data_IF_651053380491
#
_entry.id   IF_651053380491
#
_cell.length_a   1.000
_cell.length_b   1.000
_cell.length_c   1.000
_cell.angle_alpha   90.00
_cell.angle_beta   90.00
_cell.angle_gamma   90.00
#
_symmetry.space_group_name_H-M   'P 1'
#
loop_
_entity.id
_entity.type
_entity.pdbx_description
1 polymer ?
#
# COMPACT_ATOMS: atom_id res chain seq x y z
N UNK A 1 -1.56 14.26 -0.08
CA UNK A 1 -1.14 13.62 0.99
C UNK A 1 -2.42 13.07 2.06
N UNK A 2 -2.58 11.49 1.58
CA UNK A 2 -3.44 10.74 2.19
C UNK A 2 -3.40 9.48 2.97
N UNK A 3 -1.87 10.19 3.49
CA UNK A 3 -0.77 9.29 5.15
C UNK A 3 0.50 9.76 5.38
N UNK A 4 0.57 8.98 6.04
CA UNK A 4 2.34 9.16 6.63
C UNK A 4 3.60 9.03 5.73
N UNK A 5 3.10 8.21 4.89
CA UNK A 5 4.17 8.14 3.47
C UNK A 5 4.08 9.03 2.61
N UNK A 6 2.91 9.09 2.20
CA UNK A 6 2.77 10.74 1.46
C UNK A 6 3.23 11.87 2.00
N UNK A 7 2.95 11.45 3.36
CA UNK A 7 3.73 12.84 3.53
C UNK A 7 5.64 12.87 3.88
N UNK A 8 6.17 11.69 4.10
CA UNK A 8 7.28 11.68 4.26
C UNK A 8 7.77 11.73 3.01
N UNK A 9 7.19 11.64 1.97
CA UNK A 9 7.93 11.96 0.66
C UNK A 9 7.56 13.05 0.03
N UNK A 10 6.56 13.87 0.37
CA UNK A 10 6.60 15.46 0.55
C UNK A 10 7.67 15.85 1.49
N UNK A 11 8.13 15.80 2.43
CA UNK A 11 8.67 15.95 3.30
C UNK A 11 10.20 15.57 2.46
N UNK A 12 10.61 15.39 1.81
CA UNK A 12 11.76 14.71 0.63
C UNK A 12 12.20 15.69 -0.35
N UNK A 13 11.00 15.77 -1.00
CA UNK A 13 10.92 16.50 -1.80
C UNK A 13 10.70 17.67 -1.84
N UNK A 14 10.79 18.68 -0.70
CA UNK A 14 10.87 20.16 -0.19
C UNK A 14 12.75 19.93 -0.39
N UNK A 15 13.16 19.45 -0.49
CA UNK A 15 14.93 19.53 -0.03
C UNK A 15 15.36 19.52 -2.10
N UNK A 16 14.52 19.43 -2.73
CA UNK A 16 14.75 19.84 -3.73
C UNK A 16 14.02 20.91 -4.71
N UNK A 17 13.21 21.29 -4.43
CA UNK A 17 12.04 22.13 -4.86
C UNK A 17 10.90 22.58 -4.44
N UNK A 18 10.24 23.38 -4.87
CA UNK A 18 8.60 23.48 -4.39
C UNK A 18 8.08 22.51 -4.52
N UNK A 19 7.08 22.44 -3.75
CA UNK A 19 6.08 21.55 -3.39
C UNK A 19 4.46 21.78 -3.16
N UNK A 20 3.86 21.74 -3.44
CA UNK A 20 2.25 21.88 -2.98
C UNK A 20 1.88 20.57 -2.80
N UNK A 21 0.75 20.78 -1.98
CA UNK A 21 0.11 19.83 -1.51
C UNK A 21 -1.18 20.38 -1.55
N UNK A 22 -1.55 19.58 -3.20
CA UNK A 22 -2.79 20.09 -3.76
C UNK A 22 -4.23 19.24 -3.01
N UNK A 23 -4.13 18.23 -1.99
CA UNK A 23 -5.05 17.74 -1.56
C UNK A 23 -4.60 16.62 -0.14
N UNK A 24 -5.09 16.80 0.91
CA UNK A 24 -5.13 16.18 1.90
C UNK A 24 -6.03 15.82 2.81
N UNK A 25 -5.96 13.97 3.30
CA UNK A 25 -7.42 14.04 4.32
C UNK A 25 -6.71 14.17 5.70
N UNK A 26 -5.84 14.48 6.09
CA UNK A 26 -5.58 14.81 7.26
C UNK A 26 -6.03 15.20 8.18
N UNK A 27 -7.31 15.95 8.14
CA UNK A 27 -7.92 16.51 9.45
C UNK A 27 -8.79 15.38 9.42
N UNK A 28 -9.24 14.16 8.64
CA UNK A 28 -10.13 13.02 9.00
C UNK A 28 -9.12 12.05 9.44
N UNK A 29 -7.75 12.09 9.63
CA UNK A 29 -7.16 11.19 10.09
C UNK A 29 -6.93 10.03 8.89
N UNK A 30 -6.58 10.56 7.66
CA UNK A 30 -6.30 10.36 6.64
C UNK A 30 -7.83 8.77 5.94
N UNK A 31 -8.90 8.63 6.31
CA UNK A 31 -10.04 7.64 6.36
C UNK A 31 -10.30 7.99 5.11
N UNK A 32 -10.61 9.02 4.26
CA UNK A 32 -10.75 9.19 3.02
C UNK A 32 -9.37 9.13 1.67
N UNK A 33 -9.73 9.23 0.62
CA UNK A 33 -8.56 9.94 -0.37
C UNK A 33 -9.24 11.15 -1.41
N UNK A 34 -9.37 11.89 -1.05
CA UNK A 34 -9.77 13.73 -1.44
C UNK A 34 -9.95 13.28 -3.24
N UNK A 35 -10.97 13.55 -3.68
CA UNK A 35 -11.58 13.75 -5.21
C UNK A 35 -11.61 14.89 -5.90
N UNK A 36 -11.43 16.13 -5.02
CA UNK A 36 -11.92 17.33 -5.04
C UNK A 36 -10.29 18.63 -4.88
N UNK A 37 -9.53 18.43 -6.15
CA UNK A 37 -8.58 19.05 -6.29
C UNK A 37 -8.17 19.18 -7.83
N UNK A 38 -7.41 20.17 -7.67
CA UNK A 38 -6.13 20.39 -9.16
C UNK A 38 -4.56 20.12 -8.97
N UNK A 39 -4.49 19.88 -10.06
CA UNK A 39 -2.91 19.64 -9.98
C UNK A 39 -2.25 20.48 -11.26
N UNK A 40 -1.46 21.56 -10.53
CA UNK A 40 -1.34 22.45 -11.17
C UNK A 40 -0.18 22.11 -12.69
N UNK A 41 -0.53 22.79 -13.45
CA UNK A 41 -0.57 22.28 -14.92
C UNK A 41 0.96 22.81 -15.13
N UNK A 42 2.06 23.43 -14.32
CA UNK A 42 3.16 23.85 -14.54
C UNK A 42 4.19 23.10 -13.73
N UNK A 43 3.36 21.87 -12.88
CA UNK A 43 4.80 21.25 -11.98
C UNK A 43 5.04 20.14 -12.69
N UNK A 44 6.72 19.93 -12.68
CA UNK A 44 7.59 19.31 -13.09
C UNK A 44 6.60 17.38 -12.73
N UNK A 45 5.83 17.47 -11.83
CA UNK A 45 5.30 15.68 -11.70
C UNK A 45 4.48 16.26 -10.67
N UNK A 46 2.88 15.30 -10.62
CA UNK A 46 2.34 15.36 -9.75
C UNK A 46 2.70 13.45 -8.89
N UNK A 47 2.83 13.80 -7.23
CA UNK A 47 3.36 12.28 -6.64
C UNK A 47 2.04 11.61 -5.74
N UNK A 48 1.58 10.63 -6.24
CA UNK A 48 0.95 9.93 -5.38
C UNK A 48 0.88 8.45 -4.63
N UNK A 49 0.41 8.08 -3.55
CA UNK A 49 0.67 7.03 -2.91
C UNK A 49 -0.69 6.15 -3.11
N UNK A 50 -0.83 4.92 -3.70
CA UNK A 50 -1.66 4.56 -4.38
C UNK A 50 -2.82 3.63 -3.37
N UNK A 51 -1.73 2.58 -2.23
CA UNK A 51 -2.62 2.27 -1.12
C UNK A 51 -1.71 2.82 0.17
N UNK A 52 -2.47 3.30 1.34
CA UNK A 52 -2.20 3.94 2.28
C UNK A 52 -1.71 2.52 3.50
N UNK A 53 -1.13 1.68 3.31
CA UNK A 53 -0.46 0.99 4.34
C UNK A 53 -1.30 1.41 5.62
N UNK A 54 -1.31 1.88 6.31
CA UNK A 54 -1.59 2.43 7.87
C UNK A 54 -2.80 2.77 8.18
N UNK A 55 -3.61 3.38 7.07
CA UNK A 55 -5.33 3.77 7.05
C UNK A 55 -6.23 2.87 6.62
N UNK A 56 -5.51 2.06 5.31
CA UNK A 56 -6.56 1.25 5.36
C UNK A 56 -7.49 1.65 3.67
N UNK A 57 -6.52 3.01 3.08
CA UNK A 57 -7.03 3.28 1.70
C UNK A 57 -6.45 3.30 0.66
N UNK A 58 -7.38 3.10 -0.59
CA UNK A 58 -6.37 2.30 -1.69
C UNK A 58 -6.70 3.33 -2.81
N UNK A 59 -6.11 3.77 -4.00
CA UNK A 59 -6.48 3.81 -5.53
C UNK A 59 -6.52 2.89 -6.10
N UNK A 60 -8.15 2.80 -6.39
CA UNK A 60 -8.32 1.53 -7.40
C UNK A 60 -8.12 1.94 -8.44
N UNK A 61 -8.38 2.78 -9.62
CA UNK A 61 -7.91 3.06 -10.33
C UNK A 61 -6.91 3.52 -11.27
N UNK A 62 -5.82 3.96 -11.87
CA UNK A 62 -5.07 4.81 -12.08
C UNK A 62 -5.67 6.33 -12.33
N UNK A 63 -5.35 7.23 -11.94
CA UNK A 63 -5.56 8.79 -11.99
C UNK A 63 -5.28 8.96 -13.60
N UNK A 64 -5.60 10.05 -13.90
CA UNK A 64 -5.45 11.60 -14.99
C UNK A 64 -4.95 12.74 -14.51
N UNK A 65 -3.88 13.01 -14.85
CA UNK A 65 -3.00 13.92 -14.56
C UNK A 65 -2.63 14.94 -15.64
N UNK A 66 -2.68 16.43 -15.76
CA UNK A 66 -1.83 17.42 -16.85
C UNK A 66 -0.80 17.21 -16.83
N UNK A 67 0.02 16.81 -15.87
CA UNK A 67 1.42 16.83 -15.28
C UNK A 67 1.56 15.24 -15.10
N UNK A 68 3.62 14.57 -15.75
CA UNK A 68 3.80 13.35 -15.97
C UNK A 68 3.46 12.76 -13.95
N UNK A 69 3.13 11.58 -13.62
CA UNK A 69 2.83 11.00 -12.19
C UNK A 69 4.08 10.33 -12.16
N UNK A 70 4.65 10.32 -10.29
CA UNK A 70 5.36 9.40 -9.93
C UNK A 70 4.35 8.73 -8.39
N UNK A 71 4.56 7.57 -8.60
CA UNK A 71 4.28 6.77 -7.42
C UNK A 71 4.94 5.73 -6.94
N UNK A 72 4.19 6.08 -5.66
CA UNK A 72 4.48 4.69 -4.36
C UNK A 72 3.62 3.82 -4.62
N UNK A 73 3.89 3.02 -5.07
CA UNK A 73 3.18 1.10 -5.31
C UNK A 73 3.95 0.26 -4.54
N UNK A 74 4.34 0.56 -3.24
CA UNK A 74 4.93 -0.07 -2.11
C UNK A 74 4.39 -1.32 -1.68
N UNK A 75 3.24 -0.55 -1.11
CA UNK A 75 2.12 -2.32 -1.27
C UNK A 75 0.85 -2.87 -1.52
N UNK A 76 0.83 -2.52 -2.75
CA UNK A 76 -0.41 -2.65 -3.72
C UNK A 76 0.36 -3.11 -5.62
N UNK A 77 1.61 -2.74 -5.44
CA UNK A 77 2.40 -3.40 -6.70
C UNK A 77 1.77 -4.57 -7.42
N UNK A 78 1.73 -5.14 -8.43
CA UNK A 78 1.04 -6.44 -8.89
C UNK A 78 -0.03 -6.71 -8.75
N UNK A 79 -0.94 -5.78 -7.67
CA UNK A 79 -2.05 -6.30 -6.69
C UNK A 79 -3.86 -6.27 -8.15
N UNK A 80 -3.13 -5.33 -9.29
CA UNK A 80 -4.05 -4.99 -9.94
C UNK A 80 -3.64 -4.37 -11.27
N UNK A 81 -3.99 -4.59 -12.74
CA UNK A 81 -3.42 -4.47 -13.80
C UNK A 81 -3.41 -2.71 -13.71
N UNK A 82 -2.51 -2.10 -14.19
CA UNK A 82 -1.81 -0.83 -14.05
C UNK A 82 -1.53 -0.43 -15.69
N UNK A 83 -2.45 0.63 -16.17
CA UNK A 83 -1.70 1.83 -17.47
C UNK A 83 -0.07 2.23 -17.24
N UNK A 84 0.87 1.58 -17.03
CA UNK A 84 2.08 2.10 -16.66
C UNK A 84 2.74 3.32 -17.49
N UNK A 85 2.08 3.65 -18.80
CA UNK A 85 2.30 4.83 -19.54
C UNK A 85 1.84 6.13 -19.58
N UNK A 86 0.97 6.03 -18.41
CA UNK A 86 0.91 7.35 -16.92
C UNK A 86 1.73 7.46 -16.01
N UNK A 87 2.53 7.04 -15.74
CA UNK A 87 3.68 7.40 -15.14
C UNK A 87 5.07 7.65 -15.18
N UNK A 88 5.99 8.88 -15.10
CA UNK A 88 7.26 8.66 -15.24
C UNK A 88 8.03 7.93 -14.39
N UNK A 89 7.37 7.66 -13.50
CA UNK A 89 7.95 7.01 -12.50
C UNK A 89 7.01 5.78 -11.20
N UNK A 90 7.33 4.82 -11.32
CA UNK A 90 6.72 4.21 -10.14
C UNK A 90 7.79 3.16 -8.98
N UNK A 91 7.93 3.36 -7.87
CA UNK A 91 8.50 2.71 -6.63
C UNK A 91 8.00 2.46 -5.83
N UNK A 92 8.43 1.24 -5.03
CA UNK A 92 8.38 0.57 -3.81
C UNK A 92 9.39 -0.08 -3.03
N UNK A 93 9.04 -0.44 -2.09
CA UNK A 93 10.11 -1.30 -1.12
C UNK A 93 9.04 -3.04 -1.52
N UNK A 94 9.97 -3.88 -1.99
CA UNK A 94 9.42 -4.90 -1.93
C UNK A 94 8.94 -5.92 -0.66
N UNK A 95 9.41 -5.71 0.58
CA UNK A 95 8.96 -6.56 1.53
C UNK A 95 7.06 -6.14 1.74
N UNK A 96 6.13 -5.89 0.89
CA UNK A 96 4.75 -5.64 1.36
C UNK A 96 4.22 -6.89 0.45
N UNK A 97 3.97 -6.70 -0.53
CA UNK A 97 3.70 -7.92 -1.91
C UNK A 97 3.97 -8.31 -2.68
N UNK A 98 6.05 -7.82 -3.01
CA UNK A 98 7.05 -8.86 -3.80
C UNK A 98 7.67 -9.64 -2.95
N UNK A 99 8.44 -9.89 -2.11
CA UNK A 99 9.15 -10.44 -1.45
C UNK A 99 9.57 -9.90 -0.28
N UNK A 100 10.82 -10.42 0.81
CA UNK A 100 11.41 -9.71 2.10
C UNK A 100 12.11 -8.55 1.72
N UNK A 101 12.06 -7.80 3.12
CA UNK A 101 12.64 -6.72 2.97
C UNK A 101 14.18 -6.45 2.29
N UNK A 102 14.82 -5.39 2.03
CA UNK A 102 15.96 -5.28 1.48
C UNK A 102 15.94 -5.09 -0.42
N UNK A 103 15.21 -5.34 -0.61
CA UNK A 103 15.00 -4.98 -2.47
C UNK A 103 13.78 -3.70 -2.55
N UNK A 104 14.31 -2.43 -3.09
CA UNK A 104 13.51 -1.38 -3.71
C UNK A 104 13.79 -1.74 -5.27
N UNK A 105 12.53 -1.40 -5.61
CA UNK A 105 11.93 -1.54 -7.23
C UNK A 105 12.11 0.07 -7.76
N UNK A 106 12.28 0.21 -9.03
CA UNK A 106 11.72 1.09 -9.49
C UNK A 106 11.61 1.23 -10.97
N UNK A 107 10.93 1.61 -11.93
CA UNK A 107 10.33 1.53 -13.24
C UNK A 107 10.12 2.97 -13.78
N UNK A 108 11.06 3.37 -14.23
CA UNK A 108 11.28 4.84 -14.76
C UNK A 108 11.13 5.11 -16.26
N UNK A 109 10.56 5.86 -16.93
CA UNK A 109 10.47 6.15 -18.05
C UNK A 109 11.83 6.39 -18.53
N UNK A 110 12.62 6.23 -20.01
CA UNK A 110 14.05 5.99 -20.18
C UNK A 110 13.85 7.68 -20.37
N UNK A 111 13.35 8.46 -21.09
CA UNK A 111 12.94 9.78 -21.47
C UNK A 111 12.84 10.78 -20.34
N UNK A 112 12.67 10.23 -19.12
CA UNK A 112 13.18 11.05 -17.84
C UNK A 112 14.33 11.37 -17.35
N UNK A 113 15.09 10.52 -17.71
CA UNK A 113 16.60 10.35 -17.34
C UNK A 113 17.42 11.22 -18.49
N UNK A 114 18.58 11.81 -17.19
CA UNK A 114 19.30 12.83 -17.84
C UNK A 114 19.08 14.45 -17.61
N UNK A 115 17.74 14.42 -17.22
CA UNK A 115 17.06 15.84 -17.57
C UNK A 115 17.50 17.02 -16.83
N UNK A 116 17.90 16.43 -15.84
CA UNK A 116 18.42 17.94 -14.63
C UNK A 116 20.36 18.07 -14.63
N UNK A 117 20.32 19.29 -14.84
CA UNK A 117 21.66 20.21 -15.03
C UNK A 117 22.48 19.71 -13.28
N UNK A 118 21.80 19.85 -12.60
CA UNK A 118 22.47 19.82 -10.86
C UNK A 118 23.00 18.53 -11.21
N UNK A 119 24.22 18.66 -9.83
CA UNK A 119 25.26 17.76 -9.28
C UNK A 119 23.71 16.71 -8.86
N UNK A 120 23.58 15.61 -8.93
CA UNK A 120 23.40 14.28 -8.69
C UNK A 120 24.48 13.19 -8.20
N UNK A 121 24.28 12.36 -7.05
CA UNK A 121 25.16 11.69 -6.15
C UNK A 121 25.35 10.44 -7.16
N UNK A 122 26.68 10.06 -7.50
CA UNK A 122 26.37 8.44 -7.94
C UNK A 122 24.76 7.91 -7.44
N UNK A 123 24.98 6.87 -6.51
CA UNK A 123 23.82 6.15 -6.01
C UNK A 123 22.30 6.94 -5.56
N UNK A 124 22.05 8.49 -6.02
CA UNK A 124 20.93 8.90 -6.33
C UNK A 124 20.53 8.83 -8.07
N UNK A 125 21.49 8.98 -8.85
CA UNK A 125 21.29 9.06 -10.48
C UNK A 125 20.96 7.84 -11.07
N UNK A 126 19.77 7.53 -11.16
CA UNK A 126 18.99 6.35 -11.94
C UNK A 126 19.81 5.85 -13.31
N UNK A 127 20.40 6.39 -14.09
CA UNK A 127 21.44 6.38 -15.05
C UNK A 127 22.50 5.33 -14.65
N UNK A 128 23.28 5.46 -13.73
CA UNK A 128 24.12 4.55 -12.81
C UNK A 128 23.57 3.30 -12.64
N UNK A 129 22.42 3.20 -11.89
CA UNK A 129 21.57 1.48 -11.79
C UNK A 129 21.92 1.09 -13.27
N UNK A 130 21.30 1.72 -14.32
CA UNK A 130 20.56 1.20 -15.97
C UNK A 130 22.22 1.11 -16.36
N UNK A 131 22.60 1.39 -16.22
CA UNK A 131 24.35 1.23 -17.00
C UNK A 131 24.65 0.11 -16.56
N UNK A 132 24.39 -0.20 -14.91
CA UNK A 132 25.15 -1.34 -14.35
C UNK A 132 24.38 -2.39 -14.28
N UNK A 133 23.13 -2.53 -14.97
CA UNK A 133 21.80 -3.61 -14.85
C UNK A 133 21.37 -4.08 -12.93
N UNK A 134 21.28 -2.42 -12.43
CA UNK A 134 21.24 -2.40 -10.96
C UNK A 134 21.94 -3.00 -10.36
N UNK A 135 23.35 -3.71 -10.62
CA UNK A 135 24.59 -4.17 -9.70
C UNK A 135 25.81 -3.56 -9.88
N UNK A 136 25.40 -1.81 -9.75
CA UNK A 136 26.90 -0.92 -9.47
C UNK A 136 27.38 -1.31 -7.93
N UNK A 137 26.43 -1.54 -7.04
CA UNK A 137 27.34 -2.54 -6.00
C UNK A 137 26.66 -3.81 -5.86
N UNK A 138 27.20 -5.03 -5.23
CA UNK A 138 26.74 -5.87 -4.39
C UNK A 138 25.05 -6.13 -4.39
N UNK A 139 24.64 -6.87 -5.05
CA UNK A 139 22.74 -6.12 -4.95
C UNK A 139 22.62 -7.79 -3.89
N UNK A 140 21.45 -7.26 -2.49
CA UNK A 140 20.95 -9.04 -1.98
C UNK A 140 20.15 -9.31 -2.66
N UNK A 141 21.04 -10.69 -2.91
CA UNK A 141 20.93 -11.69 -3.90
C UNK A 141 19.57 -12.42 -3.30
N UNK A 142 18.99 -13.00 -1.96
CA UNK A 142 18.01 -13.42 -1.75
C UNK A 142 16.88 -12.85 -1.87
N UNK A 143 16.46 -11.78 -1.57
CA UNK A 143 15.11 -10.78 -2.18
C UNK A 143 15.02 -11.01 -3.25
N UNK A 144 16.41 -10.95 -3.86
CA UNK A 144 16.04 -10.45 -5.68
C UNK A 144 15.06 -11.74 -5.75
N UNK A 145 16.26 -13.13 -5.75
CA UNK A 145 15.63 -14.60 -5.79
C UNK A 145 14.55 -14.40 -5.49
N UNK A 146 13.82 -14.46 -4.67
CA UNK A 146 12.29 -13.85 -3.89
C UNK A 146 11.54 -13.35 -4.79
N UNK A 147 11.47 -12.48 -4.91
CA UNK A 147 10.94 -11.63 -5.81
C UNK A 147 10.31 -11.94 -7.34
N UNK A 148 11.99 -12.62 -7.89
CA UNK A 148 11.85 -13.77 -9.34
C UNK A 148 10.81 -14.46 -8.81
N UNK A 149 10.86 -15.29 -7.89
CA UNK A 149 9.57 -16.90 -7.87
C UNK A 149 8.39 -16.17 -7.48
N UNK A 150 8.04 -14.80 -6.49
CA UNK A 150 6.60 -14.22 -6.64
C UNK A 150 6.32 -14.05 -7.72
N UNK A 151 6.92 -13.28 -8.53
CA UNK A 151 6.59 -13.13 -10.22
C UNK A 151 6.24 -14.36 -10.87
N UNK A 152 7.00 -15.45 -10.63
CA UNK A 152 6.49 -16.23 -11.21
C UNK A 152 5.69 -17.34 -10.80
N UNK A 153 5.51 -16.80 -9.93
CA UNK A 153 3.46 -17.74 -8.97
C UNK A 153 3.13 -16.42 -9.43
N UNK A 154 3.10 -15.40 -9.32
CA UNK A 154 1.64 -14.61 -9.74
C UNK A 154 1.38 -14.61 -11.54
N UNK A 155 2.49 -15.18 -12.21
CA UNK A 155 2.29 -15.63 -13.76
C UNK A 155 1.52 -16.68 -13.75
N UNK A 156 2.09 -17.39 -12.84
CA UNK A 156 1.50 -18.92 -12.99
C UNK A 156 -0.19 -19.17 -12.41
N UNK A 157 -0.50 -18.14 -11.82
CA UNK A 157 -1.94 -18.29 -11.03
C UNK A 157 -2.56 -17.48 -12.14
N UNK A 158 -2.48 -17.14 -13.14
CA UNK A 158 -3.35 -15.97 -14.19
C UNK A 158 -2.70 -14.62 -14.11
N UNK A 159 -1.77 -14.47 -13.53
CA UNK A 159 -1.13 -12.61 -13.62
C UNK A 159 -1.88 -12.01 -12.73
N UNK A 160 -1.95 -10.47 -13.09
CA UNK A 160 -2.20 -9.21 -12.43
C UNK A 160 -3.73 -9.57 -12.19
N UNK A 161 -4.96 -9.49 -13.06
CA UNK A 161 -6.10 -10.04 -13.12
C UNK A 161 -6.37 -11.01 -12.05
N UNK A 162 -5.80 -12.17 -11.81
CA UNK A 162 -6.07 -12.83 -11.19
C UNK A 162 -5.74 -12.22 -9.94
N UNK A 163 -4.65 -12.06 -9.72
CA UNK A 163 -4.40 -11.46 -8.13
C UNK A 163 -5.62 -10.21 -7.87
N UNK A 164 -6.34 -9.09 -8.74
CA UNK A 164 -6.96 -8.53 -8.05
C UNK A 164 -8.46 -9.20 -7.75
N UNK A 165 -8.98 -10.33 -8.41
CA UNK A 165 -9.90 -11.01 -8.39
C UNK A 165 -10.21 -11.50 -6.80
N UNK A 166 -8.85 -12.19 -6.90
CA UNK A 166 -8.57 -12.73 -5.46
C UNK A 166 -8.31 -11.95 -3.93
N UNK A 167 -8.04 -10.35 -4.09
CA UNK A 167 -7.78 -9.69 -3.18
C UNK A 167 -9.08 -8.98 -2.99
N UNK A 168 -9.87 -8.57 -3.87
CA UNK A 168 -11.35 -8.20 -4.26
C UNK A 168 -12.17 -9.18 -3.35
N UNK A 169 -11.96 -10.73 -3.88
CA UNK A 169 -12.76 -11.38 -3.05
C UNK A 169 -12.31 -11.57 -1.29
N UNK A 170 -10.87 -11.46 -0.70
CA UNK A 170 -10.80 -11.30 0.35
C UNK A 170 -11.45 -10.37 0.87
N UNK A 171 -11.33 -9.04 0.64
CA UNK A 171 -11.00 -7.70 0.68
C UNK A 171 -12.77 -7.57 1.32
N UNK A 172 -13.78 -8.08 0.20
CA UNK A 172 -15.23 -8.31 0.51
C UNK A 172 -15.46 -8.58 1.36
N UNK A 173 -14.82 -9.99 1.91
CA UNK A 173 -15.38 -11.21 2.29
C UNK A 173 -14.75 -10.31 4.49
N UNK A 174 -13.64 -10.07 4.11
CA UNK A 174 -13.52 -9.65 5.48
C UNK A 174 -14.11 -8.13 5.98
N UNK A 175 -14.51 -6.84 4.90
CA UNK A 175 -15.48 -5.98 5.07
C UNK A 175 -16.39 -6.58 5.13
N UNK A 176 -17.24 -7.34 4.83
CA UNK A 176 -18.52 -7.61 4.77
C UNK A 176 -19.06 -8.23 6.69
N UNK A 177 -17.91 -8.94 6.78
CA UNK A 177 -18.05 -9.33 8.61
C UNK A 177 -17.77 -8.04 9.54
N UNK A 178 -16.48 -7.35 8.79
CA UNK A 178 -16.63 -5.86 10.08
C UNK A 178 -17.79 -4.78 9.93
N UNK A 179 -18.66 -4.91 9.14
CA UNK A 179 -19.68 -4.16 8.79
C UNK A 179 -20.85 -5.03 9.40
N UNK A 180 -21.07 -6.35 9.53
CA UNK A 180 -21.81 -6.73 9.95
C UNK A 180 -22.01 -6.76 11.67
N UNK A 181 -20.93 -7.23 11.78
CA UNK A 181 -20.20 -7.55 13.21
C UNK A 181 -20.45 -6.26 14.50
N UNK A 182 -21.46 -6.15 15.39
CA UNK A 182 -21.33 -4.99 16.23
C UNK A 182 -20.44 -4.61 16.98
N UNK A 183 -19.29 -5.39 17.25
CA UNK A 183 -17.82 -4.89 17.99
C UNK A 183 -17.15 -4.18 16.88
N UNK A 184 -17.24 -4.19 15.52
CA UNK A 184 -15.69 -4.12 15.21
C UNK A 184 -16.23 -2.69 14.08
N UNK A 185 -15.39 -1.44 13.59
CA UNK A 185 -16.08 -0.76 12.60
C UNK A 185 -14.62 -0.67 11.90
N UNK A 186 -14.81 -0.51 10.38
CA UNK A 186 -13.83 -0.02 9.53
C UNK A 186 -13.50 1.04 9.40
N UNK A 187 -11.92 1.51 9.46
CA UNK A 187 -11.22 2.97 9.69
C UNK A 187 -11.75 3.69 8.30
N UNK A 188 -11.83 3.34 7.31
CA UNK A 188 -11.61 3.71 5.82
C UNK A 188 -13.11 4.15 5.81
N UNK A 189 -13.30 5.32 4.78
CA UNK A 189 -14.59 5.65 3.86
C UNK A 189 -14.91 4.00 2.84
N UNK A 190 -15.88 3.35 2.42
CA UNK A 190 -16.29 2.54 1.97
C UNK A 190 -15.67 2.35 0.92
N UNK A 191 -16.20 3.44 -0.22
CA UNK A 191 -15.84 3.68 -1.46
C UNK A 191 -13.90 3.45 -1.97
N UNK A 192 -13.28 3.84 -0.35
CA UNK A 192 -11.67 4.21 -0.52
C UNK A 192 -11.05 2.99 0.14
N UNK A 193 -11.61 2.13 0.61
CA UNK A 193 -11.41 0.79 1.55
C UNK A 193 -10.23 0.44 0.63
N UNK A 194 -9.00 -0.13 1.28
CA UNK A 194 -8.13 -1.22 0.81
C UNK A 194 -8.61 -2.67 0.30
N UNK A 195 -8.32 -3.10 -0.27
CA UNK A 195 -8.33 -4.19 -0.86
C UNK A 195 -6.51 -4.96 -0.69
N UNK A 196 -5.71 -4.71 0.20
CA UNK A 196 -3.74 -4.94 0.72
C UNK A 196 -4.29 -4.95 1.90
N UNK A 197 -4.67 -3.65 2.84
CA UNK A 197 -4.60 -3.16 4.47
C UNK A 197 -6.16 -3.57 4.48
N UNK A 198 -6.50 -3.98 5.50
CA UNK A 198 -7.55 -3.73 5.90
C UNK A 198 -7.56 -3.39 7.48
N UNK A 199 -7.97 -1.97 8.01
CA UNK A 199 -7.58 -1.26 8.98
C UNK A 199 -9.46 -1.37 9.49
N UNK A 200 -9.00 -1.94 10.89
CA UNK A 200 -10.85 -1.78 11.77
C UNK A 200 -10.47 -1.68 13.13
N UNK A 201 -11.42 -1.07 13.86
CA UNK A 201 -11.48 -0.90 15.31
C UNK A 201 -12.28 -1.67 15.76
N UNK A 202 -11.71 -1.60 17.52
CA UNK A 202 -13.41 -1.62 18.32
C UNK A 202 -14.09 -0.72 18.14
N UNK A 203 -15.48 -0.77 18.14
CA UNK A 203 -16.79 0.35 17.98
C UNK A 203 -16.50 0.51 19.42
N UNK A 204 -17.37 2.00 19.78
CA UNK A 204 -16.56 2.49 20.69
C UNK A 204 -17.37 2.26 22.12
N UNK A 205 -18.25 1.13 22.10
CA UNK A 205 -19.10 0.69 22.92
C UNK A 205 -18.67 -0.65 23.84
N UNK A 206 -17.34 -1.09 22.44
CA UNK A 206 -16.62 -2.29 23.16
C UNK A 206 -14.94 -1.92 23.32
N UNK A 207 -14.77 -0.94 22.99
CA UNK A 207 -13.61 -0.42 23.15
C UNK A 207 -12.41 -1.09 24.36
N UNK A 208 -13.22 -1.21 25.91
CA UNK A 208 -12.54 -1.84 26.54
C UNK A 208 -12.17 -3.53 26.17
N UNK A 209 -12.58 -3.58 25.23
CA UNK A 209 -12.21 -5.18 24.75
C UNK A 209 -11.08 -5.31 23.54
N UNK A 210 -10.57 -4.48 23.59
CA UNK A 210 -9.72 -4.16 22.27
C UNK A 210 -8.11 -5.17 22.84
N UNK A 211 -7.86 -5.37 24.16
CA UNK A 211 -6.91 -6.18 24.40
C UNK A 211 -7.32 -7.68 24.38
N UNK A 212 -8.16 -7.70 24.99
CA UNK A 212 -8.64 -8.99 24.97
C UNK A 212 -9.17 -9.89 23.62
N UNK A 213 -9.93 -9.49 22.60
CA UNK A 213 -9.48 -9.47 21.44
C UNK A 213 -8.30 -9.83 20.67
N UNK A 214 -6.94 -8.76 20.99
CA UNK A 214 -5.86 -9.31 20.67
C UNK A 214 -5.68 -10.42 21.62
N UNK A 215 -5.68 -10.57 22.72
CA UNK A 215 -5.19 -11.84 22.97
C UNK A 215 -5.69 -13.28 22.56
N UNK A 216 -6.91 -12.98 22.30
CA UNK A 216 -7.85 -14.58 21.73
C UNK A 216 -7.86 -14.60 20.02
N UNK A 217 -6.85 -13.29 19.20
CA UNK A 217 -6.83 -13.56 18.12
C UNK A 217 -5.18 -14.33 17.99
N UNK A 218 -4.23 -13.93 18.72
CA UNK A 218 -3.33 -14.77 19.25
C UNK A 218 -3.09 -16.10 19.28
N UNK A 219 -3.56 -16.14 20.76
CA UNK A 219 -3.88 -17.38 20.96
C UNK A 219 -4.59 -18.56 19.83
N UNK A 220 -5.14 -18.10 18.67
CA UNK A 220 -5.63 -18.61 17.37
C UNK A 220 -4.64 -18.30 16.47
N UNK A 221 -3.56 -17.98 16.37
CA UNK A 221 -2.74 -17.86 15.78
C UNK A 221 -2.58 -16.69 14.64
N UNK A 222 -3.49 -15.65 15.12
CA UNK A 222 -3.79 -14.35 13.93
C UNK A 222 -2.49 -13.69 14.42
N UNK A 223 -1.36 -14.12 14.09
CA UNK A 223 0.07 -13.23 14.08
C UNK A 223 -0.07 -11.73 13.31
N UNK A 224 0.20 -10.80 14.32
CA UNK A 224 0.43 -9.25 13.10
C UNK A 224 -0.31 -8.62 12.91
N UNK A 225 -1.83 -8.75 13.39
CA UNK A 225 -3.00 -8.21 13.35
C UNK A 225 -3.02 -6.78 13.85
N UNK A 226 -2.15 -6.44 14.99
CA UNK A 226 -2.34 -5.16 15.59
C UNK A 226 -1.85 -3.90 14.53
N UNK A 227 -2.90 -3.01 14.84
CA UNK A 227 -3.00 -1.73 14.09
C UNK A 227 -1.44 -0.92 14.21
N UNK A 228 -1.62 0.08 13.23
CA UNK A 228 -0.10 0.47 13.70
C UNK A 228 -0.53 1.95 14.84
N UNK A 229 0.81 2.10 15.40
CA UNK A 229 0.46 3.17 16.82
C UNK A 229 -0.23 4.13 16.77
N UNK A 230 -0.06 4.44 15.19
CA UNK A 230 -1.35 6.12 15.00
C UNK A 230 -2.43 5.84 14.88
N UNK A 231 -2.91 4.85 14.50
CA UNK A 231 -4.27 4.54 14.48
C UNK A 231 -4.90 3.63 15.31
N UNK A 232 -3.99 2.76 16.15
CA UNK A 232 -4.37 1.93 16.86
C UNK A 232 -5.28 1.10 16.09
N UNK A 233 -5.91 -0.22 16.86
CA UNK A 233 -6.76 -1.14 16.71
C UNK A 233 -6.35 -2.18 16.12
N UNK A 234 -6.54 -2.70 14.52
CA UNK A 234 -6.28 -3.83 14.31
C UNK A 234 -6.00 -3.23 13.07
N UNK A 235 -5.13 -4.32 11.48
CA UNK A 235 -4.87 -3.95 10.28
C UNK A 235 -4.56 -5.42 9.85
N UNK A 236 -5.30 -6.22 8.97
CA UNK A 236 -4.97 -7.51 8.06
C UNK A 236 -4.59 -6.85 7.29
N UNK A 237 -3.22 -7.71 6.84
CA UNK A 237 -2.42 -7.50 5.03
C UNK A 237 -2.70 -8.28 4.90
N UNK A 238 -3.66 -8.42 3.34
CA UNK A 238 -4.02 -9.26 2.78
C UNK A 238 -3.36 -9.26 1.63
N UNK A 239 -2.17 -9.14 1.66
CA UNK A 239 -1.28 -9.11 -0.19
C UNK A 239 -1.53 -10.59 -0.50
N UNK A 240 -1.07 -10.24 -1.90
CA UNK A 240 -1.36 -11.27 -3.07
C UNK A 240 -1.12 -12.64 -2.21
N UNK A 241 0.06 -13.41 -2.13
CA UNK A 241 0.21 -14.36 -1.06
C UNK A 241 -0.55 -14.89 -0.50
N UNK A 242 -1.47 -13.85 0.59
CA UNK A 242 -2.12 -14.17 1.62
C UNK A 242 -3.32 -15.17 1.30
N UNK A 243 -3.78 -16.63 1.70
CA UNK A 243 -4.47 -17.62 1.36
C UNK A 243 -5.68 -16.75 2.13
N UNK A 244 -7.39 -17.33 1.30
CA UNK A 244 -8.53 -16.91 1.28
C UNK A 244 -8.88 -17.39 3.13
N UNK A 245 -8.22 -18.94 3.01
CA UNK A 245 -8.34 -19.23 4.05
C UNK A 245 -8.22 -18.12 5.45
N UNK A 246 -6.90 -18.11 5.53
CA UNK A 246 -6.68 -17.37 6.35
C UNK A 246 -7.34 -16.03 6.59
N UNK A 247 -8.19 -15.29 5.81
CA UNK A 247 -9.00 -14.43 5.67
C UNK A 247 -10.14 -15.31 6.66
N UNK A 248 -10.59 -16.12 6.07
CA UNK A 248 -11.87 -16.62 6.74
C UNK A 248 -11.59 -17.15 7.98
N UNK A 249 -10.42 -17.45 8.32
CA UNK A 249 -10.16 -17.77 10.08
C UNK A 249 -10.04 -16.53 10.74
N UNK A 250 -9.85 -15.16 10.24
CA UNK A 250 -9.68 -14.06 10.85
C UNK A 250 -11.23 -13.84 10.97
N UNK A 251 -12.05 -14.16 10.35
CA UNK A 251 -13.73 -13.99 10.24
C UNK A 251 -14.41 -14.37 10.68
N UNK A 252 -13.98 -15.63 11.36
CA UNK A 252 -14.41 -17.01 12.58
C UNK A 252 -13.65 -16.54 13.76
N UNK A 253 -12.72 -16.06 14.27
CA UNK A 253 -12.16 -15.51 15.14
C UNK A 253 -13.30 -14.32 15.76
N UNK A 254 -13.33 -13.44 14.32
CA UNK A 254 -14.42 -11.88 15.08
C UNK A 254 -15.58 -12.44 15.78
N UNK A 255 -16.08 -13.64 14.61
CA UNK A 255 -17.47 -14.39 14.91
C UNK A 255 -17.66 -15.08 16.50
N UNK A 256 -16.49 -15.86 17.12
CA UNK A 256 -16.52 -16.62 17.94
C UNK A 256 -16.25 -15.24 18.83
N UNK A 257 -15.72 -14.32 19.04
CA UNK A 257 -15.33 -13.52 19.88
C UNK A 257 -17.02 -12.62 19.81
N UNK A 258 -17.63 -12.18 19.12
CA UNK A 258 -18.66 -11.42 19.12
C UNK A 258 -20.14 -12.49 20.01
N UNK A 259 -19.58 -14.07 20.17
CA UNK A 259 -20.81 -14.88 20.82
C UNK A 259 -20.63 -15.10 21.92
N UNK A 260 -19.34 -14.70 22.42
CA UNK A 260 -19.22 -14.79 24.08
C UNK A 260 -19.15 -13.49 24.32
N UNK A 261 -19.60 -12.29 24.25
CA UNK A 261 -19.36 -10.69 24.42
C UNK A 261 -20.78 -10.41 24.09
#
# INVERSE_FOLDING_TARGET
NTGVWAKKAMKEAKAFGEVVEVASSAEATYTYIPKDYTVPADADYFHITTNNTIYGTELKADLDSPVPMVADMSSDIFSRPIDVSKYICIYGGAQKNLAPAGVTFVIVKNDALGKVSRYIPTMLNYQTHVDNGSMFNTPPVVPIYAALQTLRWVKAQGGVKEMERRATEKADMLYAEIDRNKMFVGTAAKEDRSRMNICFVMAPEYKDLEADFMKFATERGMVGIKGHRSVGGFRASCYNAMPKESVQALIDCMQEFEKLH
#
